data_IF_992198260128
#
_entry.id   IF_992198260128
#
_cell.length_a   1.000
_cell.length_b   1.000
_cell.length_c   1.000
_cell.angle_alpha   90.00
_cell.angle_beta   90.00
_cell.angle_gamma   90.00
#
_symmetry.space_group_name_H-M   'P 1'
#
loop_
_entity.id
_entity.type
_entity.pdbx_description
1 polymer ?
#
# COMPACT_ATOMS: atom_id res chain seq x y z
N UNK A 1 -24.94 -34.77 -29.52
CA UNK A 1 -25.72 -34.25 -28.33
C UNK A 1 -24.45 -34.53 -27.27
N UNK A 2 -24.01 -33.58 -26.67
CA UNK A 2 -23.19 -33.68 -25.76
C UNK A 2 -23.13 -32.29 -24.80
N UNK A 3 -23.97 -32.38 -23.72
CA UNK A 3 -24.03 -31.39 -23.11
C UNK A 3 -22.44 -31.44 -22.10
N UNK A 4 -21.78 -30.59 -22.03
CA UNK A 4 -20.82 -30.11 -21.40
C UNK A 4 -21.34 -29.35 -20.28
N UNK A 5 -21.65 -29.82 -19.05
CA UNK A 5 -21.67 -29.14 -17.63
C UNK A 5 -20.61 -28.75 -17.28
N UNK A 6 -21.20 -27.07 -17.58
CA UNK A 6 -20.03 -25.76 -16.45
C UNK A 6 -20.41 -26.09 -15.30
N UNK A 7 -19.11 -26.64 -14.27
CA UNK A 7 -19.00 -26.86 -12.83
C UNK A 7 -18.65 -25.42 -12.46
N UNK A 8 -19.67 -24.73 -11.62
CA UNK A 8 -19.33 -23.40 -11.22
C UNK A 8 -18.71 -23.20 -10.28
N UNK A 9 -17.76 -22.51 -10.19
CA UNK A 9 -16.30 -22.60 -9.24
C UNK A 9 -16.66 -22.44 -7.66
N UNK A 10 -16.20 -23.17 -7.23
CA UNK A 10 -16.56 -23.17 -5.07
C UNK A 10 -15.64 -21.72 -4.86
N UNK A 11 -16.55 -20.75 -4.45
CA UNK A 11 -15.53 -19.76 -3.88
C UNK A 11 -15.00 -20.53 -2.35
N UNK A 12 -13.96 -19.54 -2.21
CA UNK A 12 -13.03 -20.41 -1.01
C UNK A 12 -13.45 -18.81 -0.30
N UNK A 13 -14.22 -19.04 0.98
CA UNK A 13 -14.78 -17.78 1.82
C UNK A 13 -13.49 -18.52 3.14
N UNK A 14 -12.34 -17.46 2.85
CA UNK A 14 -11.41 -17.15 4.04
C UNK A 14 -12.01 -16.41 5.16
N UNK A 15 -12.41 -16.21 6.14
CA UNK A 15 -12.56 -15.69 7.47
C UNK A 15 -11.58 -15.60 8.28
N UNK A 16 -10.94 -15.33 8.58
CA UNK A 16 -9.72 -15.33 9.63
C UNK A 16 -10.19 -15.42 11.09
N UNK A 17 -10.04 -16.75 11.71
CA UNK A 17 -10.33 -16.82 12.95
C UNK A 17 -9.24 -16.27 14.31
N UNK A 18 -10.11 -15.67 14.98
CA UNK A 18 -8.80 -14.84 16.40
C UNK A 18 -8.43 -15.86 16.70
N UNK A 19 -6.97 -15.76 16.46
CA UNK A 19 -5.69 -16.20 16.84
C UNK A 19 -5.71 -15.47 18.52
N UNK A 20 -6.00 -16.67 19.41
CA UNK A 20 -6.05 -16.50 20.84
C UNK A 20 -4.08 -16.08 21.18
N UNK A 21 -3.42 -14.72 21.37
CA UNK A 21 -2.99 -14.32 22.09
C UNK A 21 -2.33 -14.73 23.34
N UNK A 22 -1.24 -15.74 23.65
CA UNK A 22 -1.04 -15.93 24.74
C UNK A 22 0.45 -15.31 25.02
N UNK A 23 0.19 -14.45 26.02
CA UNK A 23 1.16 -14.06 26.94
C UNK A 23 2.76 -13.42 25.54
N UNK A 24 2.96 -12.22 25.93
CA UNK A 24 4.01 -11.52 25.37
C UNK A 24 4.58 -11.13 26.92
N UNK A 25 5.95 -11.29 26.85
CA UNK A 25 6.51 -11.26 27.94
C UNK A 25 7.15 -9.69 28.14
N UNK A 26 6.45 -8.85 29.49
CA UNK A 26 6.78 -7.19 29.76
C UNK A 26 8.24 -7.62 30.41
N UNK A 27 9.02 -7.09 29.58
CA UNK A 27 10.37 -6.60 29.70
C UNK A 27 11.24 -5.36 29.20
N UNK A 28 10.43 -4.46 29.12
CA UNK A 28 11.65 -2.90 28.46
C UNK A 28 11.24 -1.55 29.94
N UNK A 29 11.92 -2.13 30.90
CA UNK A 29 12.44 -0.88 32.12
C UNK A 29 13.63 -1.53 32.67
N UNK A 30 14.67 -1.45 32.52
CA UNK A 30 16.00 -1.41 33.03
C UNK A 30 17.11 -1.60 32.27
N UNK A 31 17.78 -0.55 31.52
CA UNK A 31 19.29 -0.50 31.39
C UNK A 31 19.82 0.69 31.19
N UNK A 32 19.43 1.92 32.07
CA UNK A 32 20.39 3.05 32.22
C UNK A 32 21.43 2.60 33.21
N UNK A 33 22.73 3.07 33.23
CA UNK A 33 23.70 3.45 33.79
C UNK A 33 24.81 1.93 34.15
N UNK A 34 26.10 2.47 33.00
CA UNK A 34 27.76 2.18 33.60
C UNK A 34 28.13 2.24 32.44
N UNK A 35 29.57 3.38 32.84
CA UNK A 35 30.41 4.01 32.34
C UNK A 35 31.44 3.49 33.03
N UNK A 36 32.86 2.94 32.29
CA UNK A 36 33.82 2.91 32.45
C UNK A 36 34.65 2.30 30.88
N UNK A 37 35.23 3.60 30.37
CA UNK A 37 37.16 3.64 30.67
C UNK A 37 37.98 2.35 29.68
N UNK A 38 38.52 3.33 28.75
CA UNK A 38 39.80 3.05 28.26
C UNK A 38 40.68 1.53 28.46
N UNK A 39 40.89 1.62 28.06
CA UNK A 39 42.50 1.14 27.02
C UNK A 39 42.58 0.93 25.62
N UNK A 40 43.84 1.24 24.98
CA UNK A 40 44.49 1.62 23.78
C UNK A 40 45.62 0.23 24.14
N UNK A 41 45.28 -0.76 22.93
CA UNK A 41 46.38 -1.17 22.21
C UNK A 41 46.18 -1.25 20.70
N UNK A 42 47.08 -1.15 20.08
CA UNK A 42 48.13 -0.84 18.83
C UNK A 42 47.58 -2.12 18.05
N UNK A 43 47.59 -1.57 16.90
CA UNK A 43 48.25 -1.89 15.62
C UNK A 43 47.72 -3.50 15.06
N UNK A 44 46.65 -4.10 14.03
CA UNK A 44 47.47 -4.42 13.00
C UNK A 44 46.65 -4.13 12.02
N UNK A 45 47.54 -3.92 10.48
CA UNK A 45 47.06 -3.60 9.17
C UNK A 45 46.56 -5.05 8.89
N UNK A 46 45.14 -4.88 8.29
CA UNK A 46 44.63 -5.86 7.49
C UNK A 46 43.38 -4.84 6.35
N UNK A 47 44.66 -4.48 5.18
CA UNK A 47 43.60 -4.12 4.21
C UNK A 47 42.59 -5.32 3.74
N UNK A 48 40.85 -4.81 3.85
CA UNK A 48 39.86 -5.19 3.66
C UNK A 48 39.76 -4.16 2.45
N UNK A 49 39.99 -4.67 0.98
CA UNK A 49 39.73 -3.83 -0.16
C UNK A 49 38.79 -3.84 -0.08
N UNK A 50 37.96 -2.39 -0.09
CA UNK A 50 36.51 -2.05 -0.50
C UNK A 50 35.91 -2.46 -1.54
N UNK A 51 34.76 -3.09 -2.04
CA UNK A 51 34.22 -3.70 -2.68
C UNK A 51 33.86 -2.62 -4.19
N UNK A 52 34.71 -2.82 -4.70
CA UNK A 52 34.51 -1.68 -6.17
C UNK A 52 33.00 -2.05 -6.82
N UNK A 53 32.01 -2.20 -6.54
CA UNK A 53 30.78 -2.57 -7.30
C UNK A 53 30.15 -1.17 -7.70
N UNK A 54 30.20 -1.07 -8.92
CA UNK A 54 29.82 0.22 -9.08
C UNK A 54 30.79 1.19 -10.37
N UNK A 55 31.82 0.50 -10.44
CA UNK A 55 32.99 1.36 -11.18
C UNK A 55 33.17 0.63 -12.60
N UNK A 56 32.63 -0.50 -12.89
CA UNK A 56 32.58 -1.35 -13.84
C UNK A 56 31.43 -1.81 -15.21
N UNK A 57 31.58 -1.47 -16.21
CA UNK A 57 30.60 -2.01 -17.15
C UNK A 57 29.70 -3.40 -16.59
N UNK A 58 28.55 -3.26 -16.17
CA UNK A 58 27.45 -4.92 -15.42
C UNK A 58 26.53 -5.06 -16.87
N UNK A 59 27.15 -6.40 -17.40
CA UNK A 59 25.74 -6.83 -18.17
C UNK A 59 24.93 -8.01 -17.63
N UNK A 60 23.63 -7.72 -17.90
CA UNK A 60 22.75 -8.05 -17.58
C UNK A 60 21.72 -8.93 -17.86
N UNK A 61 21.43 -10.66 -18.40
CA UNK A 61 20.54 -10.91 -18.81
C UNK A 61 19.23 -10.72 -17.68
N UNK A 62 18.26 -10.74 -18.77
CA UNK A 62 16.58 -10.30 -18.31
C UNK A 62 16.09 -11.71 -18.01
N UNK A 63 15.97 -12.33 -16.88
CA UNK A 63 15.24 -13.61 -16.74
C UNK A 63 13.56 -13.47 -16.64
N UNK A 64 12.79 -14.08 -16.08
CA UNK A 64 11.07 -14.33 -16.69
C UNK A 64 11.02 -13.40 -15.40
N UNK A 65 11.57 -12.69 -14.10
CA UNK A 65 11.21 -11.80 -13.32
C UNK A 65 11.06 -10.42 -13.50
N UNK A 66 12.22 -10.17 -14.81
CA UNK A 66 12.50 -8.71 -14.75
C UNK A 66 11.36 -8.16 -16.40
N UNK A 67 10.84 -9.28 -17.24
CA UNK A 67 10.62 -9.34 -18.64
C UNK A 67 9.42 -8.91 -18.51
N UNK A 68 9.21 -7.88 -19.48
CA UNK A 68 7.72 -6.61 -19.48
C UNK A 68 8.17 -5.38 -18.71
N UNK A 69 8.99 -5.43 -17.85
CA UNK A 69 9.51 -3.81 -16.97
C UNK A 69 10.18 -2.73 -18.47
N UNK A 70 9.73 -1.82 -17.57
CA UNK A 70 10.47 -0.80 -18.22
C UNK A 70 11.68 -0.29 -17.97
N UNK A 71 12.56 -0.45 -18.88
CA UNK A 71 13.99 0.10 -18.63
C UNK A 71 14.67 1.35 -17.16
N UNK A 72 13.54 1.88 -17.96
CA UNK A 72 13.85 2.66 -16.81
C UNK A 72 13.44 1.93 -15.47
N UNK A 73 12.74 1.83 -15.00
CA UNK A 73 12.06 1.46 -13.70
C UNK A 73 13.11 -0.07 -13.72
N UNK A 74 13.69 -0.90 -14.81
CA UNK A 74 14.80 -1.93 -14.25
C UNK A 74 16.09 -1.11 -13.47
N UNK A 75 16.73 -0.31 -14.19
CA UNK A 75 17.76 0.75 -13.83
C UNK A 75 17.35 1.44 -12.44
N UNK A 76 16.65 1.60 -11.98
CA UNK A 76 16.29 2.54 -10.92
C UNK A 76 16.51 1.66 -9.39
N UNK A 77 15.70 0.50 -9.95
CA UNK A 77 15.56 -0.96 -8.89
C UNK A 77 17.47 -1.42 -8.36
N UNK A 78 17.82 -1.28 -9.86
CA UNK A 78 19.22 -2.20 -9.74
C UNK A 78 20.36 -1.09 -9.36
N UNK A 79 20.16 -0.20 -9.74
CA UNK A 79 21.26 1.23 -9.67
C UNK A 79 20.70 1.87 -8.29
N UNK A 80 20.06 1.48 -7.16
CA UNK A 80 20.16 1.77 -5.71
C UNK A 80 21.02 3.04 -5.67
N UNK A 81 20.36 4.10 -5.44
CA UNK A 81 21.13 5.58 -4.69
C UNK A 81 21.45 5.93 -5.95
N UNK A 82 21.08 5.98 -6.90
CA UNK A 82 21.65 6.73 -8.27
C UNK A 82 20.66 7.54 -8.30
N UNK A 83 21.16 9.06 -8.56
CA UNK A 83 19.65 9.87 -9.01
C UNK A 83 19.21 9.53 -10.42
N UNK A 84 17.57 9.79 -10.12
CA UNK A 84 16.55 9.58 -11.90
C UNK A 84 17.08 10.36 -12.77
N UNK A 85 17.50 11.69 -12.93
CA UNK A 85 17.95 12.49 -13.34
C UNK A 85 19.40 11.65 -14.30
N UNK A 86 20.16 11.23 -13.43
CA UNK A 86 21.54 10.46 -14.16
C UNK A 86 21.19 9.08 -14.69
N UNK A 87 20.27 8.79 -14.41
CA UNK A 87 19.53 7.46 -15.20
C UNK A 87 18.97 7.44 -16.57
N UNK A 88 18.27 8.88 -16.33
CA UNK A 88 17.82 9.12 -17.95
C UNK A 88 18.77 9.75 -18.63
N UNK A 89 19.73 10.12 -17.92
CA UNK A 89 20.66 10.99 -19.06
C UNK A 89 21.90 9.49 -19.27
N UNK A 90 21.61 8.48 -18.83
CA UNK A 90 22.87 7.37 -19.26
C UNK A 90 22.00 6.88 -20.41
N UNK A 91 20.54 7.02 -20.47
CA UNK A 91 19.40 6.25 -21.57
C UNK A 91 19.84 7.07 -22.34
N UNK A 92 19.78 8.36 -22.32
CA UNK A 92 19.40 9.24 -23.70
C UNK A 92 20.71 9.35 -24.30
N UNK A 93 21.37 9.06 -23.78
CA UNK A 93 23.19 9.62 -24.39
C UNK A 93 23.60 7.67 -25.20
N UNK A 94 22.77 6.66 -24.78
CA UNK A 94 23.08 5.87 -25.31
C UNK A 94 24.02 4.96 -24.24
N UNK A 95 24.53 5.19 -23.42
CA UNK A 95 25.56 4.37 -22.47
C UNK A 95 24.91 3.23 -22.02
N UNK A 96 23.34 3.22 -21.52
CA UNK A 96 22.72 2.00 -21.25
C UNK A 96 22.55 1.21 -22.95
N UNK A 97 22.72 0.00 -23.18
CA UNK A 97 22.49 -0.53 -24.66
C UNK A 97 21.33 -2.24 -23.73
N UNK A 98 20.55 -2.60 -25.35
CA UNK A 98 19.95 -4.33 -24.83
C UNK A 98 20.20 -4.43 -26.36
N UNK A 99 20.85 -5.71 -26.41
CA UNK A 99 21.27 -6.61 -26.99
C UNK A 99 22.66 -5.77 -28.06
N UNK A 100 23.60 -5.09 -27.49
CA UNK A 100 24.10 -4.14 -28.16
C UNK A 100 23.55 -2.76 -28.96
N UNK A 101 22.20 -3.07 -29.17
CA UNK A 101 21.78 -1.66 -29.71
C UNK A 101 21.40 -0.76 -28.66
N UNK A 102 20.86 1.09 -29.04
CA UNK A 102 20.21 1.70 -28.11
C UNK A 102 18.68 1.81 -28.00
N UNK A 103 18.06 2.08 -27.22
CA UNK A 103 16.93 1.88 -26.97
C UNK A 103 16.03 3.42 -26.12
N UNK A 104 15.38 3.21 -26.24
CA UNK A 104 14.18 4.29 -25.60
C UNK A 104 13.87 3.92 -24.28
N UNK A 105 13.82 4.83 -23.19
CA UNK A 105 13.63 4.77 -21.62
C UNK A 105 12.48 4.38 -21.23
N UNK A 106 11.34 4.31 -22.12
CA UNK A 106 10.26 3.36 -22.39
C UNK A 106 10.08 1.92 -22.75
N UNK A 107 11.48 1.29 -23.16
CA UNK A 107 11.69 -0.05 -24.07
C UNK A 107 11.22 -0.86 -22.68
N UNK A 108 10.50 -1.83 -23.41
CA UNK A 108 10.01 -3.27 -22.34
C UNK A 108 11.24 -4.20 -22.39
N UNK A 109 11.65 -4.60 -21.37
CA UNK A 109 12.61 -5.76 -21.26
C UNK A 109 11.98 -7.31 -21.64
N UNK A 110 12.75 -8.20 -22.52
CA UNK A 110 12.12 -9.32 -22.97
C UNK A 110 12.72 -10.25 -22.20
N UNK A 111 12.80 -11.38 -21.77
CA UNK A 111 13.43 -12.34 -21.48
C UNK A 111 14.51 -13.05 -22.47
N UNK A 112 15.46 -12.74 -21.92
CA UNK A 112 16.83 -13.37 -22.58
C UNK A 112 17.40 -11.69 -22.98
N UNK A 113 16.65 -10.81 -23.20
CA UNK A 113 17.37 -9.42 -23.43
C UNK A 113 18.95 -9.65 -22.42
N UNK A 114 20.14 -8.94 -23.12
CA UNK A 114 21.32 -8.70 -22.38
C UNK A 114 21.48 -7.72 -22.19
N UNK A 115 21.13 -6.74 -20.74
CA UNK A 115 21.62 -5.27 -20.51
C UNK A 115 22.97 -4.92 -20.45
N UNK A 116 23.39 -4.04 -21.34
CA UNK A 116 24.84 -2.91 -20.56
C UNK A 116 24.17 -2.24 -19.90
N UNK A 117 25.14 -2.07 -18.50
CA UNK A 117 24.92 -0.86 -17.55
C UNK A 117 26.11 -0.39 -17.18
N UNK A 118 26.48 1.33 -17.47
CA UNK A 118 27.52 1.97 -17.48
C UNK A 118 27.95 2.04 -16.42
N UNK A 119 28.95 1.74 -15.77
CA UNK A 119 29.53 2.80 -14.58
C UNK A 119 28.56 3.71 -13.94
N UNK A 120 28.25 3.22 -12.97
CA UNK A 120 27.85 4.49 -12.04
C UNK A 120 27.84 4.74 -10.66
N UNK A 121 28.47 6.05 -10.42
CA UNK A 121 28.61 6.26 -9.24
C UNK A 121 27.65 6.26 -8.39
N UNK A 122 27.26 5.39 -7.18
CA UNK A 122 26.48 4.90 -6.49
C UNK A 122 26.83 7.01 -5.38
N UNK A 123 25.90 7.33 -4.95
CA UNK A 123 26.21 8.32 -3.75
C UNK A 123 25.86 7.19 -2.44
N UNK A 124 26.91 7.40 -1.83
CA UNK A 124 27.05 6.86 -0.30
C UNK A 124 25.54 7.48 0.31
N UNK A 125 24.97 6.54 0.24
CA UNK A 125 23.79 6.08 1.08
C UNK A 125 24.11 6.29 2.22
N UNK A 126 23.13 7.26 3.14
CA UNK A 126 23.05 7.21 5.06
C UNK A 126 22.09 5.91 4.69
N UNK A 127 23.08 5.02 5.20
CA UNK A 127 21.84 3.60 5.56
C UNK A 127 20.65 3.87 6.50
N UNK A 128 19.73 4.47 6.22
CA UNK A 128 18.87 4.64 7.11
C UNK A 128 18.18 2.97 7.14
N UNK A 129 18.62 2.36 8.72
CA UNK A 129 18.50 1.45 9.17
C UNK A 129 17.09 1.14 9.28
N UNK A 130 16.44 0.44 8.20
CA UNK A 130 14.89 0.03 8.20
C UNK A 130 14.26 -1.55 9.15
N UNK A 131 14.04 -0.73 10.16
CA UNK A 131 13.37 -2.14 11.22
C UNK A 131 12.24 -3.04 10.43
N UNK A 132 12.97 -4.53 9.97
CA UNK A 132 12.06 -5.44 9.68
C UNK A 132 10.83 -5.76 10.73
N UNK A 133 9.77 -5.61 10.11
CA UNK A 133 8.18 -6.01 10.55
C UNK A 133 7.69 -6.63 10.15
N UNK A 134 6.68 -7.31 10.46
CA UNK A 134 5.66 -8.48 10.10
C UNK A 134 4.40 -7.92 9.87
N UNK A 135 3.37 -7.49 9.38
CA UNK A 135 2.16 -7.45 9.70
C UNK A 135 1.31 -9.00 9.87
N UNK A 136 -0.11 -8.47 10.17
CA UNK A 136 -1.07 -9.56 10.20
C UNK A 136 -1.36 -10.38 8.87
N UNK A 137 -1.03 -11.39 8.44
CA UNK A 137 -1.24 -12.17 7.28
C UNK A 137 -2.66 -12.20 7.01
N UNK A 138 -3.67 -11.98 6.24
CA UNK A 138 -5.26 -12.57 5.98
C UNK A 138 -4.78 -13.74 4.69
N UNK A 139 -4.09 -13.85 3.56
CA UNK A 139 -3.44 -14.78 2.60
C UNK A 139 -1.78 -14.96 2.54
N UNK A 140 -1.33 -16.17 2.60
CA UNK A 140 -0.23 -16.10 1.62
C UNK A 140 0.04 -17.18 0.85
N UNK A 141 0.82 -17.02 -0.02
CA UNK A 141 1.13 -18.48 -1.32
C UNK A 141 2.22 -18.35 -1.73
N UNK A 142 2.67 -19.14 -2.45
CA UNK A 142 3.79 -18.51 -3.36
C UNK A 142 3.95 -17.45 -4.49
N UNK A 143 2.58 -17.07 -4.87
CA UNK A 143 1.88 -15.56 -5.64
C UNK A 143 2.16 -14.66 -4.74
N UNK A 144 1.19 -14.50 -3.84
CA UNK A 144 0.77 -13.48 -3.15
C UNK A 144 0.90 -13.87 -1.61
N UNK A 145 0.90 -12.19 -1.13
CA UNK A 145 1.37 -11.79 0.35
C UNK A 145 -0.10 -10.78 0.53
N UNK A 146 -0.84 -10.91 1.03
CA UNK A 146 -2.00 -10.53 2.03
C UNK A 146 -2.37 -9.88 3.05
N UNK A 147 -1.96 -8.96 3.46
CA UNK A 147 -1.91 -8.19 4.92
C UNK A 147 -3.07 -7.44 5.20
N UNK A 148 -3.16 -6.87 6.51
CA UNK A 148 -4.40 -6.43 7.41
C UNK A 148 -2.66 -5.20 7.74
N UNK A 149 -2.76 -4.11 7.13
CA UNK A 149 -2.23 -2.65 6.82
C UNK A 149 -3.12 -1.99 8.35
N UNK A 150 -2.33 -1.66 9.30
CA UNK A 150 -2.21 -0.77 10.06
C UNK A 150 -2.28 0.76 9.42
N UNK A 151 -3.57 1.70 10.64
CA UNK A 151 -3.53 2.95 10.26
C UNK A 151 -2.21 3.77 10.47
N UNK A 152 -1.83 5.03 10.16
CA UNK A 152 -0.47 5.83 10.52
C UNK A 152 0.72 5.31 9.71
N UNK A 153 1.01 3.55 9.26
CA UNK A 153 1.93 3.62 8.05
C UNK A 153 1.42 3.53 6.55
N UNK A 154 2.56 4.09 6.30
CA UNK A 154 2.84 4.32 5.08
C UNK A 154 3.39 3.35 3.94
N UNK A 155 2.51 2.58 3.34
CA UNK A 155 2.82 1.54 1.89
C UNK A 155 4.42 1.54 1.69
N UNK A 156 5.16 2.55 1.30
CA UNK A 156 6.09 2.94 0.96
C UNK A 156 6.81 3.99 1.53
N UNK A 157 8.18 3.91 1.21
CA UNK A 157 8.80 5.57 1.74
C UNK A 157 8.72 6.24 0.66
N UNK A 158 9.10 7.68 1.09
CA UNK A 158 8.84 8.80 -0.17
C UNK A 158 9.20 10.16 0.75
N UNK A 159 8.61 11.26 0.03
CA UNK A 159 8.90 12.51 0.80
C UNK A 159 7.83 13.07 2.26
N UNK A 160 8.87 12.93 2.70
CA UNK A 160 9.13 13.33 4.43
C UNK A 160 8.74 11.44 5.17
N UNK A 161 8.35 10.47 4.62
CA UNK A 161 8.68 9.01 5.25
C UNK A 161 10.04 8.50 4.88
N UNK A 162 11.03 7.83 6.17
CA UNK A 162 12.11 7.39 5.53
C UNK A 162 11.80 5.97 5.38
N UNK A 163 10.58 5.16 5.12
CA UNK A 163 10.26 3.71 4.99
C UNK A 163 8.94 3.56 5.43
N UNK A 164 8.10 2.50 4.72
CA UNK A 164 6.89 2.22 4.54
C UNK A 164 7.10 0.69 4.63
N UNK A 165 5.59 -0.04 4.41
CA UNK A 165 5.44 -1.30 4.44
C UNK A 165 6.36 -2.19 3.85
N UNK A 166 6.68 -2.17 2.76
CA UNK A 166 7.38 -2.82 1.76
C UNK A 166 8.69 -2.82 2.17
N UNK A 167 9.68 -1.86 2.33
CA UNK A 167 10.79 -1.73 3.28
C UNK A 167 11.05 -2.36 4.34
N UNK A 168 9.88 -2.61 5.24
CA UNK A 168 10.08 -3.22 6.43
C UNK A 168 9.94 -4.63 6.27
N UNK A 169 9.03 -4.85 5.11
CA UNK A 169 8.62 -6.20 5.07
C UNK A 169 10.02 -6.70 4.14
N UNK A 170 10.94 -6.37 3.23
CA UNK A 170 11.83 -6.44 2.65
C UNK A 170 13.25 -6.81 3.60
N UNK A 171 12.96 -5.89 4.67
CA UNK A 171 13.81 -5.82 5.83
C UNK A 171 13.47 -7.50 6.69
N UNK A 172 12.30 -7.93 7.04
CA UNK A 172 11.64 -8.68 8.06
C UNK A 172 12.07 -10.00 6.98
N UNK A 173 12.25 -10.13 5.29
CA UNK A 173 12.31 -11.52 4.77
C UNK A 173 13.29 -11.11 3.41
N UNK A 174 14.70 -11.18 3.81
CA UNK A 174 15.72 -10.88 3.16
C UNK A 174 15.83 -11.81 2.11
N UNK A 175 15.51 -13.03 2.33
CA UNK A 175 15.78 -13.94 1.41
C UNK A 175 14.41 -14.26 0.19
N UNK A 176 13.28 -13.13 0.58
CA UNK A 176 12.52 -13.14 -0.50
C UNK A 176 13.33 -12.69 -1.48
N UNK A 177 12.81 -13.19 -3.43
CA UNK A 177 13.79 -12.92 -4.38
C UNK A 177 13.09 -11.50 -5.14
N UNK A 178 11.45 -11.31 -4.82
CA UNK A 178 10.81 -10.77 -5.76
C UNK A 178 9.46 -10.25 -4.66
N UNK A 179 9.54 -8.92 -4.01
CA UNK A 179 8.31 -8.72 -3.31
C UNK A 179 7.95 -7.30 -4.09
N UNK A 180 6.84 -6.94 -4.14
CA UNK A 180 6.17 -5.69 -4.69
C UNK A 180 4.95 -5.33 -3.98
N UNK A 181 4.75 -4.03 -4.18
CA UNK A 181 3.28 -3.68 -4.11
C UNK A 181 1.95 -3.83 -5.37
N UNK A 182 1.09 -4.36 -5.10
CA UNK A 182 0.16 -4.55 -6.38
C UNK A 182 -0.34 -3.57 -6.11
N UNK A 183 -1.17 -2.70 -5.03
CA UNK A 183 -1.59 -1.13 -4.83
C UNK A 183 -1.03 -0.71 -3.63
N UNK A 184 -1.61 0.51 -3.32
CA UNK A 184 -1.79 1.25 -2.25
C UNK A 184 -3.11 1.67 -1.63
N UNK A 185 -2.62 2.03 -0.19
CA UNK A 185 -2.91 2.46 0.33
C UNK A 185 -2.75 3.81 1.51
N UNK A 186 -3.65 4.95 1.55
CA UNK A 186 -3.21 5.90 2.13
C UNK A 186 -2.23 5.57 3.54
N UNK A 187 -2.03 6.46 4.07
CA UNK A 187 -0.79 6.37 5.50
C UNK A 187 -1.81 6.41 6.47
N UNK A 188 -2.83 6.63 6.36
CA UNK A 188 -4.04 6.57 7.46
C UNK A 188 -4.78 5.74 7.45
N UNK A 189 -5.32 5.35 6.32
CA UNK A 189 -5.86 4.13 5.77
C UNK A 189 -5.66 2.78 6.38
N UNK A 190 -6.34 1.97 7.04
CA UNK A 190 -6.06 0.62 7.50
C UNK A 190 -6.97 -0.31 6.63
N UNK A 191 -6.82 -1.55 6.80
CA UNK A 191 -7.11 -3.32 5.97
C UNK A 191 -6.33 -3.51 5.07
N UNK A 192 -7.03 -4.37 4.31
CA UNK A 192 -6.58 -4.97 3.18
C UNK A 192 -5.28 -4.29 2.27
N UNK A 193 -4.19 -4.83 1.99
CA UNK A 193 -2.99 -4.23 1.31
C UNK A 193 -2.43 -5.43 0.43
N UNK A 194 -2.22 -5.49 -0.56
CA UNK A 194 -2.06 -6.62 -1.72
C UNK A 194 -0.69 -6.79 -2.19
N UNK A 195 0.14 -7.82 -1.67
CA UNK A 195 1.50 -7.93 -2.36
C UNK A 195 1.91 -8.62 -3.09
N UNK A 196 2.54 -8.47 -4.46
CA UNK A 196 3.49 -9.47 -5.07
C UNK A 196 4.34 -10.31 -4.78
N UNK A 197 4.98 -11.97 -4.47
CA UNK A 197 6.04 -12.26 -4.46
C UNK A 197 6.76 -13.13 -5.73
N UNK A 198 5.75 -12.49 -6.71
CA UNK A 198 6.62 -12.99 -8.35
C UNK A 198 5.90 -12.00 -9.11
N UNK A 199 6.51 -11.59 -10.58
CA UNK A 199 6.34 -10.61 -11.16
C UNK A 199 5.49 -10.94 -12.52
N UNK A 200 5.05 -12.21 -12.28
CA UNK A 200 3.91 -12.72 -13.40
C UNK A 200 2.40 -12.16 -12.87
N UNK A 201 2.56 -12.54 -11.26
CA UNK A 201 1.59 -12.05 -10.53
C UNK A 201 1.00 -10.64 -10.21
N UNK A 202 2.22 -9.54 -10.18
CA UNK A 202 1.72 -8.42 -10.07
C UNK A 202 1.36 -8.01 -11.47
N UNK A 203 1.70 -8.77 -12.52
CA UNK A 203 1.41 -8.54 -14.17
C UNK A 203 -0.11 -8.93 -14.26
N UNK A 204 -0.27 -10.19 -13.70
CA UNK A 204 -1.70 -10.44 -13.98
C UNK A 204 -2.94 -9.56 -12.95
N UNK A 205 -2.68 -9.13 -11.77
CA UNK A 205 -3.86 -8.41 -11.37
C UNK A 205 -3.40 -7.20 -11.19
N UNK A 206 -2.31 -6.40 -11.77
CA UNK A 206 -2.45 -5.31 -12.64
C UNK A 206 -3.57 -5.10 -13.97
N UNK A 207 -3.47 -6.23 -14.04
CA UNK A 207 -4.44 -6.39 -15.59
C UNK A 207 -6.15 -6.02 -15.02
N UNK A 208 -6.45 -7.41 -13.92
CA UNK A 208 -7.13 -7.42 -13.37
C UNK A 208 -8.03 -5.83 -13.19
N UNK A 209 -7.07 -5.46 -11.96
CA UNK A 209 -6.82 -3.67 -11.88
C UNK A 209 -7.62 -3.23 -13.47
N UNK A 210 -6.47 -3.24 -14.42
CA UNK A 210 -7.15 -1.97 -15.21
C UNK A 210 -8.42 -2.27 -15.95
N UNK A 211 -8.73 -3.76 -16.05
CA UNK A 211 -10.25 -4.33 -16.58
C UNK A 211 -11.43 -4.01 -15.67
N UNK A 212 -10.94 -3.57 -13.93
CA UNK A 212 -12.12 -3.19 -13.66
C UNK A 212 -12.82 -4.92 -12.23
N UNK A 213 -11.84 -5.70 -12.68
CA UNK A 213 -12.34 -7.11 -12.16
C UNK A 213 -12.18 -6.96 -10.58
N UNK A 214 -11.12 -6.14 -10.03
CA UNK A 214 -11.12 -6.47 -8.61
C UNK A 214 -12.30 -5.73 -8.18
N UNK A 215 -13.01 -5.89 -7.06
CA UNK A 215 -14.01 -5.33 -5.85
C UNK A 215 -13.47 -5.30 -4.70
N UNK A 216 -12.94 -3.77 -4.66
CA UNK A 216 -12.50 -3.08 -3.37
C UNK A 216 -13.18 -2.48 -2.74
N UNK A 217 -13.66 -2.96 -1.37
CA UNK A 217 -14.89 -1.91 -0.82
C UNK A 217 -14.39 -1.60 0.84
N UNK A 218 -14.82 -0.83 1.08
CA UNK A 218 -14.03 0.32 2.02
C UNK A 218 -15.20 1.27 2.83
N UNK A 219 -14.85 0.18 4.39
CA UNK A 219 -16.25 0.94 5.35
C UNK A 219 -15.57 2.19 5.73
N UNK A 220 -16.38 3.43 5.68
CA UNK A 220 -16.20 4.80 5.84
C UNK A 220 -17.16 5.47 6.99
N UNK A 221 -17.08 5.79 7.66
CA UNK A 221 -18.28 7.18 8.85
C UNK A 221 -17.67 8.26 8.10
N UNK A 222 -18.84 8.64 8.00
CA UNK A 222 -19.00 10.33 7.40
C UNK A 222 -19.42 11.24 8.21
N UNK A 223 -19.55 12.46 8.76
CA UNK A 223 -20.37 13.67 9.50
C UNK A 223 -21.59 13.68 8.81
N UNK A 224 -22.39 13.81 9.49
CA UNK A 224 -23.89 14.04 8.72
C UNK A 224 -25.08 12.70 8.52
N UNK A 225 -25.61 13.60 7.96
CA UNK A 225 -27.35 12.53 7.03
C UNK A 225 -26.78 12.40 6.35
N UNK A 226 -26.58 10.83 5.74
CA UNK A 226 -26.46 10.88 4.20
C UNK A 226 -27.75 10.45 3.69
N UNK A 227 -28.13 11.46 2.23
CA UNK A 227 -29.14 11.21 1.97
C UNK A 227 -29.49 9.81 0.97
N UNK A 228 -28.69 8.86 0.25
CA UNK A 228 -29.30 7.70 -0.31
C UNK A 228 -28.53 6.98 -0.04
N UNK A 229 -29.40 6.01 -0.14
CA UNK A 229 -29.04 4.50 0.18
C UNK A 229 -28.15 3.80 -0.65
N UNK A 230 -27.92 4.78 -2.09
CA UNK A 230 -26.82 3.98 -3.13
C UNK A 230 -26.42 5.12 -3.57
N UNK A 231 -25.30 6.01 -3.57
CA UNK A 231 -24.84 6.98 -4.53
C UNK A 231 -23.82 6.88 -5.63
N UNK A 232 -23.74 6.99 -6.47
CA UNK A 232 -22.85 7.22 -7.61
C UNK A 232 -21.66 8.55 -7.52
N UNK A 233 -20.54 8.49 -7.59
CA UNK A 233 -19.42 9.95 -7.78
C UNK A 233 -18.78 9.87 -8.51
N UNK A 234 -19.01 10.70 -9.57
CA UNK A 234 -18.14 10.45 -10.72
C UNK A 234 -17.39 11.87 -10.54
N UNK A 235 -16.61 12.07 -9.84
CA UNK A 235 -15.83 13.72 -9.99
C UNK A 235 -14.15 13.53 -10.37
N UNK A 236 -14.18 14.49 -11.30
CA UNK A 236 -12.39 14.66 -11.90
C UNK A 236 -11.48 14.69 -10.90
N UNK A 237 -10.82 14.05 -10.60
CA UNK A 237 -9.46 14.17 -9.63
C UNK A 237 -7.85 14.88 -10.05
N UNK A 238 -7.57 15.93 -9.04
CA UNK A 238 -6.35 16.75 -9.91
C UNK A 238 -5.52 16.94 -8.26
N UNK A 239 -4.27 16.54 -8.96
CA UNK A 239 -3.19 16.34 -7.72
C UNK A 239 -2.20 17.54 -7.65
N UNK A 240 -2.21 18.35 -6.81
CA UNK A 240 -1.40 19.92 -6.55
C UNK A 240 -1.18 19.31 -5.08
N UNK A 241 0.78 20.28 -4.99
CA UNK A 241 1.60 20.42 -4.36
C UNK A 241 0.87 21.88 -3.80
N UNK A 242 0.99 22.22 -2.68
CA UNK A 242 0.43 22.98 -1.14
C UNK A 242 1.85 23.58 -1.24
N UNK A 243 2.10 25.38 -0.90
CA UNK A 243 3.68 26.08 -0.84
C UNK A 243 4.48 25.39 0.28
N UNK A 244 3.88 24.38 0.86
CA UNK A 244 4.85 23.84 1.71
C UNK A 244 5.49 22.14 1.35
N UNK A 245 5.02 22.12 0.42
CA UNK A 245 4.84 20.56 -0.14
C UNK A 245 4.06 19.74 0.46
N UNK A 246 3.11 20.03 0.57
CA UNK A 246 2.33 18.69 0.70
C UNK A 246 2.04 18.24 -0.51
N UNK A 247 1.39 17.02 -0.41
CA UNK A 247 0.51 16.42 -1.82
C UNK A 247 -0.88 16.13 -1.72
N UNK A 248 -1.47 17.25 -1.84
CA UNK A 248 -3.15 17.42 -1.69
C UNK A 248 -3.61 16.71 -3.30
N UNK A 249 -5.08 16.70 -3.01
CA UNK A 249 -5.99 16.21 -4.55
C UNK A 249 -7.56 17.26 -4.04
N UNK A 250 -7.81 17.56 -5.43
CA UNK A 250 -8.75 18.55 -5.61
C UNK A 250 -9.75 18.11 -6.87
N UNK A 251 -11.52 18.16 -6.46
CA UNK A 251 -11.81 18.27 -7.66
C UNK A 251 -11.48 19.34 -8.36
N UNK A 252 -11.50 18.92 -9.96
CA UNK A 252 -11.56 19.83 -11.01
C UNK A 252 -11.80 19.74 -12.40
N UNK A 253 -11.63 19.98 -13.02
CA UNK A 253 -12.77 19.79 -14.88
C UNK A 253 -11.34 19.10 -15.30
N UNK A 254 -10.54 19.45 -15.53
CA UNK A 254 -9.61 18.46 -16.17
C UNK A 254 -8.77 18.06 -15.87
N UNK A 255 -8.97 17.44 -14.69
CA UNK A 255 -8.84 16.46 -13.02
C UNK A 255 -8.87 14.80 -14.10
N UNK A 256 -8.21 13.72 -13.83
CA UNK A 256 -8.16 12.66 -13.88
C UNK A 256 -9.71 12.06 -13.39
N UNK A 257 -10.73 11.28 -14.50
CA UNK A 257 -11.80 10.60 -13.77
C UNK A 257 -11.59 9.58 -13.21
N UNK A 258 -12.57 9.60 -11.89
CA UNK A 258 -12.51 8.64 -11.02
C UNK A 258 -13.98 8.70 -10.50
N UNK A 259 -14.26 7.29 -10.12
CA UNK A 259 -15.70 6.72 -9.60
C UNK A 259 -15.79 6.07 -8.63
N UNK A 260 -16.53 6.59 -7.37
CA UNK A 260 -16.87 5.85 -6.68
C UNK A 260 -18.61 5.31 -6.32
N UNK A 261 -18.97 4.59 -5.93
CA UNK A 261 -20.39 4.31 -5.34
C UNK A 261 -20.20 3.80 -3.68
N UNK A 262 -21.05 4.41 -3.23
CA UNK A 262 -21.12 5.01 -1.93
C UNK A 262 -22.88 4.37 -0.91
N UNK A 263 -22.69 3.43 -0.61
CA UNK A 263 -23.92 2.43 -0.03
C UNK A 263 -24.04 2.81 1.67
N UNK A 264 -25.35 3.51 1.81
CA UNK A 264 -25.37 3.18 3.03
C UNK A 264 -25.65 2.13 3.95
N UNK A 265 -24.92 1.87 5.13
CA UNK A 265 -24.66 1.02 5.68
C UNK A 265 -25.93 1.23 6.71
N UNK A 266 -25.65 2.32 7.47
CA UNK A 266 -26.00 2.31 8.66
C UNK A 266 -26.32 3.93 8.82
N UNK A 267 -27.61 4.70 9.09
CA UNK A 267 -27.61 6.24 9.83
C UNK A 267 -27.13 5.96 11.31
N UNK A 268 -26.86 6.97 11.69
CA UNK A 268 -26.58 7.62 13.05
C UNK A 268 -27.28 9.21 13.46
N UNK A 269 -27.04 9.19 14.60
CA UNK A 269 -27.16 10.85 15.21
C UNK A 269 -26.30 11.34 14.78
N UNK A 270 -25.95 12.47 13.81
CA UNK A 270 -24.73 13.12 13.06
C UNK A 270 -23.84 12.91 12.30
N UNK A 271 -23.77 11.10 12.59
CA UNK A 271 -22.80 10.28 11.38
C UNK A 271 -23.73 9.35 10.30
N UNK A 272 -22.86 9.18 9.59
CA UNK A 272 -23.53 7.72 8.92
C UNK A 272 -22.33 6.98 8.81
N UNK A 273 -22.20 5.14 8.31
CA UNK A 273 -21.41 4.61 8.26
C UNK A 273 -21.62 3.83 6.53
N UNK A 274 -20.91 4.17 5.69
CA UNK A 274 -20.79 3.70 3.98
C UNK A 274 -19.77 2.84 3.78
N UNK A 275 -20.62 2.02 3.19
CA UNK A 275 -20.03 1.47 1.66
C UNK A 275 -19.07 2.28 0.74
N UNK A 276 -18.13 2.21 0.46
CA UNK A 276 -17.15 2.73 -1.13
C UNK A 276 -16.83 1.95 -1.61
N UNK A 277 -17.67 1.33 -2.67
CA UNK A 277 -16.87 0.82 -4.15
C UNK A 277 -16.36 1.61 -4.71
N UNK A 278 -14.98 0.79 -4.78
CA UNK A 278 -14.04 1.68 -5.88
C UNK A 278 -13.95 1.08 -7.40
N UNK A 279 -14.60 1.91 -8.18
CA UNK A 279 -14.12 1.69 -9.90
C UNK A 279 -13.13 2.36 -10.00
N UNK A 280 -12.37 3.16 -9.55
CA UNK A 280 -11.41 3.67 -9.82
C UNK A 280 -10.61 3.62 -8.58
N UNK A 281 -9.13 3.64 -8.34
CA UNK A 281 -8.19 4.05 -7.44
C UNK A 281 -7.34 5.17 -7.39
N UNK A 282 -7.52 6.36 -7.80
CA UNK A 282 -7.18 7.66 -7.66
C UNK A 282 -6.89 8.21 -6.24
N UNK A 283 -5.32 8.59 -5.72
CA UNK A 283 -5.15 9.10 -4.47
C UNK A 283 -5.80 9.76 -3.98
N UNK A 284 -6.31 9.49 -2.79
CA UNK A 284 -7.39 10.31 -1.39
C UNK A 284 -8.68 10.10 -2.26
N UNK A 285 -9.38 8.95 -3.49
CA UNK A 285 -10.36 9.24 -4.08
C UNK A 285 -11.79 9.34 -3.58
N UNK A 286 -11.92 8.21 -1.97
CA UNK A 286 -12.67 8.06 -1.01
C UNK A 286 -13.06 9.68 -0.62
N UNK A 287 -11.95 10.33 0.20
CA UNK A 287 -11.82 11.17 1.28
C UNK A 287 -12.39 12.10 0.23
N UNK A 288 -11.36 12.66 -0.72
CA UNK A 288 -11.98 13.71 -1.67
C UNK A 288 -13.46 13.65 -2.42
N UNK A 289 -13.84 12.19 -2.70
CA UNK A 289 -15.14 12.60 -2.84
C UNK A 289 -16.38 12.53 -2.08
N UNK A 290 -16.03 12.14 -0.84
CA UNK A 290 -16.51 12.44 0.53
C UNK A 290 -17.21 13.77 0.65
N UNK A 291 -15.71 14.76 1.20
CA UNK A 291 -15.96 16.07 1.26
C UNK A 291 -16.02 16.92 0.49
N UNK A 292 -15.54 16.48 -0.54
CA UNK A 292 -16.70 17.28 -1.83
C UNK A 292 -18.26 17.44 -1.87
N UNK A 293 -18.46 15.87 -1.66
CA UNK A 293 -20.14 15.78 -1.45
C UNK A 293 -21.04 16.24 -0.04
N UNK A 294 -20.02 17.20 0.75
CA UNK A 294 -20.38 17.94 2.35
C UNK A 294 -20.17 16.77 3.30
N UNK A 295 -20.14 15.49 3.17
CA UNK A 295 -19.99 14.48 3.86
C UNK A 295 -18.48 14.24 4.38
N UNK A 296 -17.40 14.88 4.76
CA UNK A 296 -16.19 14.45 5.32
C UNK A 296 -16.15 13.35 6.15
N UNK A 297 -14.83 12.27 6.37
CA UNK A 297 -14.30 11.31 6.95
C UNK A 297 -14.18 11.77 8.47
N UNK A 298 -14.91 11.11 9.45
CA UNK A 298 -14.69 11.31 10.93
C UNK A 298 -12.77 10.95 10.70
N UNK A 299 -12.38 12.22 11.52
CA UNK A 299 -10.57 12.06 11.68
C UNK A 299 -10.24 12.24 10.75
N UNK A 300 -10.42 12.74 9.39
CA UNK A 300 -9.79 12.89 8.14
C UNK A 300 -9.22 14.02 8.53
N UNK A 301 -7.58 14.17 8.83
CA UNK A 301 -6.88 15.50 9.01
C UNK A 301 -6.47 16.42 8.09
N UNK A 302 -6.80 15.70 6.71
CA UNK A 302 -6.55 16.91 5.61
C UNK A 302 -8.10 17.08 4.54
N UNK A 303 -8.83 16.14 4.46
CA UNK A 303 -9.98 16.91 3.64
C UNK A 303 -11.67 16.67 5.00
N UNK A 304 -11.20 16.38 6.14
CA UNK A 304 -12.51 16.15 7.13
C UNK A 304 -12.68 17.65 7.82
N UNK A 305 -13.95 17.81 8.88
CA UNK A 305 -14.24 18.74 9.74
C UNK A 305 -13.28 18.86 10.53
N UNK A 306 -12.18 19.61 10.71
CA UNK A 306 -11.24 19.97 11.79
C UNK A 306 -11.74 20.37 13.05
N UNK A 307 -12.92 20.87 12.97
CA UNK A 307 -13.77 21.32 14.27
C UNK A 307 -13.84 20.46 15.13
N UNK A 308 -15.07 19.06 14.36
CA UNK A 308 -15.58 18.14 14.54
C UNK A 308 -13.68 16.99 15.32
N UNK A 309 -13.56 16.96 14.32
CA UNK A 309 -11.96 16.09 14.56
C UNK A 309 -11.49 16.51 15.97
N UNK A 310 -11.37 17.68 16.24
CA UNK A 310 -11.17 18.08 17.93
C UNK A 310 -12.02 17.42 18.86
N UNK A 311 -13.16 17.52 18.31
CA UNK A 311 -14.35 17.12 19.46
C UNK A 311 -14.40 15.23 19.56
N UNK A 312 -13.52 15.01 18.12
CA UNK A 312 -13.80 13.27 18.04
C UNK A 312 -12.54 13.12 18.95
N UNK A 313 -11.30 13.53 18.99
CA UNK A 313 -10.11 13.31 19.89
C UNK A 313 -10.47 13.22 21.51
N UNK A 314 -11.68 13.46 22.22
CA UNK A 314 -12.03 13.31 23.50
C UNK A 314 -12.87 12.19 23.59
N UNK A 315 -12.77 11.55 24.62
CA UNK A 315 -13.85 10.76 24.86
C UNK A 315 -15.13 11.42 25.67
N UNK A 316 -16.17 10.97 25.63
CA UNK A 316 -17.40 11.50 26.51
C UNK A 316 -18.07 10.21 26.74
N UNK A 317 -18.79 10.90 27.63
CA UNK A 317 -19.82 9.39 28.76
C UNK A 317 -20.49 9.20 27.03
N UNK A 318 -20.36 7.79 27.03
CA UNK A 318 -21.23 7.16 25.91
C UNK A 318 -20.39 6.80 24.79
N UNK A 319 -19.32 7.78 24.12
CA UNK A 319 -18.33 8.10 23.35
C UNK A 319 -17.23 7.77 23.59
N UNK A 320 -16.77 6.86 22.93
CA UNK A 320 -15.31 6.19 23.43
C UNK A 320 -14.31 7.56 21.72
N UNK A 321 -13.01 8.21 21.78
CA UNK A 321 -12.54 9.21 21.58
C UNK A 321 -12.15 8.23 19.79
N UNK A 322 -12.32 9.04 18.92
CA UNK A 322 -11.92 8.73 17.58
C UNK A 322 -10.48 9.53 17.41
N UNK A 323 -9.46 8.90 17.51
CA UNK A 323 -8.00 9.49 16.92
C UNK A 323 -7.49 9.48 15.54
N UNK A 324 -7.87 8.86 14.84
CA UNK A 324 -7.69 8.52 13.48
C UNK A 324 -8.83 8.67 12.65
N UNK A 325 -8.58 8.45 11.54
CA UNK A 325 -9.20 8.82 10.51
C UNK A 325 -10.31 7.69 9.85
N UNK A 326 -11.85 7.35 10.36
CA UNK A 326 -12.59 6.17 9.82
C UNK A 326 -12.62 5.47 8.27
N UNK A 327 -11.38 4.94 7.89
CA UNK A 327 -11.54 4.60 6.96
C UNK A 327 -10.56 3.30 6.70
N UNK A 328 -11.41 2.10 6.12
CA UNK A 328 -10.93 0.91 6.26
C UNK A 328 -10.95 0.17 5.34
N UNK A 329 -9.57 -0.77 4.36
CA UNK A 329 -10.14 -1.39 3.09
C UNK A 329 -10.56 -3.02 3.82
N UNK A 330 -11.82 -3.34 3.96
CA UNK A 330 -12.45 -4.15 4.57
C UNK A 330 -12.71 -5.13 3.43
N UNK A 331 -12.89 -5.46 2.41
CA UNK A 331 -13.29 -6.59 1.96
C UNK A 331 -12.41 -6.04 0.06
N UNK A 332 -11.84 -7.30 -0.65
CA UNK A 332 -11.49 -7.48 -1.43
C UNK A 332 -11.51 -8.85 -2.31
N UNK A 333 -11.59 -8.80 -3.70
CA UNK A 333 -12.45 -9.70 -4.26
C UNK A 333 -11.67 -9.81 -5.52
N UNK A 334 -10.97 -10.83 -6.12
CA UNK A 334 -10.26 -10.87 -7.23
C UNK A 334 -9.45 -12.28 -7.75
N UNK A 335 -9.42 -12.77 -9.02
CA UNK A 335 -9.24 -13.92 -9.19
C UNK A 335 -7.86 -14.37 -9.12
N UNK A 336 -7.13 -15.35 -8.72
CA UNK A 336 -6.33 -15.54 -8.29
C UNK A 336 -5.19 -16.29 -9.60
N UNK A 337 -4.01 -15.14 -9.76
CA UNK A 337 -3.48 -15.11 -10.65
C UNK A 337 -2.81 -15.88 -10.94
N UNK A 338 -2.28 -17.16 -10.58
CA UNK A 338 -2.05 -18.57 -11.28
C UNK A 338 -2.58 -19.73 -11.50
N UNK A 339 -3.88 -19.94 -10.89
CA UNK A 339 -5.15 -20.44 -10.77
C UNK A 339 -6.47 -20.33 -11.46
N UNK A 340 -6.53 -18.99 -11.55
CA UNK A 340 -7.86 -18.35 -11.99
C UNK A 340 -8.87 -18.71 -10.72
N UNK A 341 -8.82 -19.26 -9.51
CA UNK A 341 -9.73 -19.29 -8.56
C UNK A 341 -10.29 -17.78 -8.28
N UNK A 342 -11.53 -17.84 -7.78
CA UNK A 342 -11.99 -16.71 -7.33
C UNK A 342 -11.50 -16.37 -5.52
N UNK A 343 -11.06 -15.53 -5.35
CA UNK A 343 -10.62 -15.22 -3.61
C UNK A 343 -11.59 -14.28 -3.33
N UNK A 344 -11.75 -14.27 -2.23
CA UNK A 344 -12.85 -13.52 -1.20
C UNK A 344 -12.20 -13.10 0.22
N UNK A 345 -11.50 -11.87 0.88
CA UNK A 345 -10.77 -11.93 1.93
C UNK A 345 -11.67 -10.83 2.44
N UNK A 346 -11.63 -10.33 3.87
CA UNK A 346 -12.33 -9.53 4.46
C UNK A 346 -11.56 -9.55 5.58
N UNK A 347 -11.11 -7.91 5.99
CA UNK A 347 -10.34 -7.80 7.32
C UNK A 347 -11.28 -7.18 8.49
N UNK A 348 -11.52 -7.38 9.29
CA UNK A 348 -12.43 -6.99 10.77
C UNK A 348 -11.47 -5.57 11.08
N UNK A 349 -12.98 -4.02 11.14
CA UNK A 349 -12.60 -3.36 11.62
C UNK A 349 -11.50 -2.56 12.67
N UNK A 350 -10.98 -2.27 12.70
CA UNK A 350 -10.03 -2.01 13.89
C UNK A 350 -10.46 -1.68 15.49
N UNK A 351 -9.95 -2.33 16.44
CA UNK A 351 -10.41 -1.95 17.85
C UNK A 351 -10.81 -0.85 17.99
N UNK A 352 -10.46 0.22 17.46
CA UNK A 352 -10.86 1.86 17.73
C UNK A 352 -11.80 2.25 17.54
N UNK A 353 -12.10 1.90 16.01
CA UNK A 353 -13.26 1.91 15.01
C UNK A 353 -14.44 1.40 15.34
N UNK A 354 -14.59 0.12 15.91
CA UNK A 354 -15.09 -1.10 16.65
C UNK A 354 -15.77 -0.57 17.85
N UNK A 355 -14.90 -0.10 18.51
CA UNK A 355 -15.32 0.81 20.12
C UNK A 355 -16.43 2.27 20.22
N UNK A 356 -15.71 2.87 18.34
CA UNK A 356 -16.65 4.15 18.33
C UNK A 356 -18.03 3.74 17.75
N UNK A 357 -18.08 3.01 17.25
CA UNK A 357 -19.18 1.94 16.35
C UNK A 357 -20.36 1.77 17.95
N UNK A 358 -20.14 0.59 18.77
CA UNK A 358 -20.19 0.77 20.19
C UNK A 358 -20.86 1.95 21.02
N UNK A 359 -19.69 2.86 20.87
CA UNK A 359 -20.53 4.06 21.37
C UNK A 359 -21.19 4.91 20.79
N UNK A 360 -21.63 4.83 19.60
CA UNK A 360 -22.55 5.29 18.77
C UNK A 360 -24.09 4.18 18.72
N UNK A 361 -24.40 3.04 19.40
CA UNK A 361 -25.22 2.06 19.70
C UNK A 361 -25.44 1.18 18.71
N UNK A 362 -24.43 0.58 18.43
CA UNK A 362 -23.86 -0.84 17.53
C UNK A 362 -23.02 -2.00 18.74
N UNK A 363 -24.00 -2.89 19.03
CA UNK A 363 -23.57 -4.29 19.67
C UNK A 363 -23.17 -5.44 18.25
N UNK A 364 -22.36 -5.69 17.90
CA UNK A 364 -21.88 -6.68 17.07
C UNK A 364 -20.95 -6.36 15.72
N UNK A 365 -20.73 -7.18 15.25
CA UNK A 365 -19.60 -7.11 14.24
C UNK A 365 -20.23 -6.23 12.90
N UNK A 366 -20.35 -5.38 12.16
CA UNK A 366 -20.24 -4.85 11.11
C UNK A 366 -19.78 -6.02 10.08
N UNK A 367 -20.74 -7.01 9.55
CA UNK A 367 -20.72 -8.35 8.55
C UNK A 367 -21.85 -7.86 7.99
N UNK A 368 -21.47 -7.64 6.56
CA UNK A 368 -21.86 -7.61 5.26
C UNK A 368 -23.27 -8.26 5.15
N UNK A 369 -24.28 -7.58 5.77
CA UNK A 369 -25.58 -7.65 4.77
C UNK A 369 -26.06 -6.32 5.22
N UNK A 370 -26.28 -5.90 3.34
CA UNK A 370 -27.11 -4.44 3.31
C UNK A 370 -28.18 -4.77 4.29
N UNK A 371 -28.74 -4.21 4.48
CA UNK A 371 -30.19 -4.02 5.12
C UNK A 371 -31.31 -3.53 3.70
N UNK A 372 -31.65 -4.61 4.27
CA UNK A 372 -33.02 -4.92 3.01
C UNK A 372 -34.07 -4.17 3.01
#
# INVERSE_FOLDING_TARGET
MHEAKHDRGRLVRISAFPVSFSRVPRTWAEHLGRRAELTAAAHTDSSHARPTEGLSVRWLTIGPDDAGQRIDNFLLRICKGVPKSHVYQVLRSGQVRVNKGRIAQTYRLVEGDTVRVPPMRLAERSTVHVPGAEFAILFEDSQLLVIDKPAGVAVHGGSGVSYGVIEQLRAARPDAPFLELVHRLDRETSGILMLAKKRSALTSVHEQIRAGLLDKRYLAMVSGVWPNRRQHVRLPLHKYSTPDGERRVRVQSDGMPSHTIFNLMRQFAGFALLEAELKTGRTHQIRVHLASSGFPIAGDDKYGDFGLNRQLHKAEPGRPALKRMFLHAFRLKFEHPATGAAIALESSLPPECQQFLKGLGIDGAVGAEPIR
#
